data_IF_967678744623
#
_entry.id   IF_967678744623
#
_cell.length_a   1.000
_cell.length_b   1.000
_cell.length_c   1.000
_cell.angle_alpha   90.00
_cell.angle_beta   90.00
_cell.angle_gamma   90.00
#
_symmetry.space_group_name_H-M   'P 1'
#
loop_
_entity.id
_entity.type
_entity.pdbx_description
1 polymer ?
#
# COMPACT_ATOMS: atom_id res chain seq x y z
N UNK A 1 7.58 -10.87 2.86
CA UNK A 1 8.27 -9.97 1.88
C UNK A 1 8.70 -9.39 3.36
N UNK A 2 9.56 -8.52 3.42
CA UNK A 2 9.81 -7.92 4.51
C UNK A 2 10.20 -6.31 4.04
N UNK A 3 9.94 -5.24 4.73
CA UNK A 3 10.12 -4.30 4.11
C UNK A 3 11.32 -4.27 4.88
N UNK A 4 11.54 -3.03 3.96
CA UNK A 4 13.29 -2.44 4.88
C UNK A 4 13.41 -1.89 5.90
N UNK A 5 12.24 -1.35 6.73
CA UNK A 5 12.34 -0.93 7.78
C UNK A 5 13.32 -1.97 8.89
N UNK A 6 12.65 -3.27 8.69
CA UNK A 6 12.90 -4.53 9.31
C UNK A 6 14.44 -4.59 9.44
N UNK A 7 15.22 -3.54 8.87
CA UNK A 7 16.55 -4.31 8.80
C UNK A 7 17.10 -2.27 9.89
N UNK A 8 17.33 -2.33 10.89
CA UNK A 8 17.72 -1.22 11.91
C UNK A 8 16.92 -0.08 12.28
N UNK A 9 15.35 -0.61 12.02
CA UNK A 9 14.26 -0.29 12.60
C UNK A 9 13.52 -0.88 13.93
N UNK A 10 13.43 -2.17 13.37
CA UNK A 10 12.30 -3.53 13.78
C UNK A 10 13.92 -4.34 14.36
N UNK A 11 14.66 -4.66 13.77
CA UNK A 11 15.69 -5.24 13.99
C UNK A 11 16.87 -4.09 14.29
N UNK A 12 17.08 -3.67 15.70
CA UNK A 12 18.07 -2.80 15.75
C UNK A 12 19.38 -3.48 15.56
N UNK A 13 20.43 -2.54 15.04
CA UNK A 13 22.21 -2.92 15.00
C UNK A 13 22.95 -4.29 16.11
N UNK A 14 22.16 -3.69 17.11
CA UNK A 14 22.76 -4.62 18.45
C UNK A 14 22.45 -5.72 18.38
N UNK A 15 21.32 -6.39 17.27
CA UNK A 15 20.94 -7.78 17.37
C UNK A 15 21.88 -8.78 16.44
N UNK A 16 22.63 -7.84 15.76
CA UNK A 16 23.61 -8.38 14.75
C UNK A 16 23.44 -8.41 13.08
N UNK A 17 22.25 -7.51 13.48
CA UNK A 17 21.41 -8.09 11.81
C UNK A 17 21.92 -7.42 10.51
N UNK A 18 22.95 -6.56 10.30
CA UNK A 18 23.76 -5.81 9.59
C UNK A 18 25.12 -7.08 9.26
N UNK A 19 25.52 -7.34 10.68
CA UNK A 19 26.85 -8.48 10.52
C UNK A 19 25.99 -9.90 9.55
N UNK A 20 24.49 -10.26 10.04
CA UNK A 20 24.29 -11.28 9.68
C UNK A 20 24.31 -10.97 7.46
N UNK A 21 23.39 -9.97 7.35
CA UNK A 21 23.61 -9.49 6.24
C UNK A 21 24.90 -9.42 5.15
N UNK A 22 25.89 -8.72 6.17
CA UNK A 22 27.20 -8.71 5.72
C UNK A 22 27.39 -10.57 5.21
N UNK A 23 27.32 -11.19 6.32
CA UNK A 23 27.97 -12.67 5.85
C UNK A 23 27.14 -13.60 4.86
N UNK A 24 26.05 -13.51 5.14
CA UNK A 24 24.64 -14.27 3.99
C UNK A 24 25.24 -14.53 2.85
N UNK A 25 25.46 -13.35 2.05
CA UNK A 25 25.95 -13.64 0.56
C UNK A 25 26.92 -15.45 0.44
N UNK A 26 28.03 -14.76 1.29
CA UNK A 26 29.34 -15.92 1.06
C UNK A 26 28.81 -16.74 1.32
N UNK A 27 27.73 -17.17 2.91
CA UNK A 27 27.80 -18.43 3.08
C UNK A 27 26.28 -18.89 1.99
N UNK A 28 25.54 -17.98 1.13
CA UNK A 28 24.76 -18.25 0.24
C UNK A 28 25.37 -19.14 -0.88
N UNK A 29 26.65 -18.86 -1.58
CA UNK A 29 27.50 -18.82 -2.87
C UNK A 29 28.02 -20.13 -2.54
N UNK A 30 28.88 -20.42 -1.02
CA UNK A 30 29.42 -21.48 -0.73
C UNK A 30 28.48 -22.71 -1.04
N UNK A 31 27.17 -22.77 -0.77
CA UNK A 31 26.40 -23.85 -0.64
C UNK A 31 26.01 -24.27 -2.74
N UNK A 32 26.59 -23.37 -3.43
CA UNK A 32 26.38 -23.54 -4.78
C UNK A 32 24.99 -22.82 -4.77
N UNK A 33 24.35 -22.05 -4.47
CA UNK A 33 23.06 -21.07 -5.08
C UNK A 33 23.76 -19.93 -5.32
N UNK A 34 22.63 -19.22 -6.16
CA UNK A 34 23.06 -17.93 -6.77
C UNK A 34 22.16 -16.73 -6.35
N UNK A 35 22.08 -15.64 -6.54
CA UNK A 35 21.29 -14.64 -6.31
C UNK A 35 21.25 -13.92 -7.98
N UNK A 36 19.43 -14.00 -7.81
CA UNK A 36 18.95 -13.26 -9.16
C UNK A 36 18.00 -12.46 -8.95
N UNK A 37 17.59 -11.76 -9.76
CA UNK A 37 16.79 -10.70 -9.99
C UNK A 37 15.55 -11.01 -10.43
N UNK A 38 14.41 -10.68 -10.32
CA UNK A 38 13.04 -11.54 -10.58
C UNK A 38 12.90 -11.18 -12.81
N UNK A 39 13.59 -10.04 -13.05
CA UNK A 39 14.03 -10.13 -14.81
C UNK A 39 15.02 -11.20 -15.25
N UNK A 40 16.44 -11.73 -14.28
CA UNK A 40 17.20 -12.99 -14.84
C UNK A 40 16.48 -14.26 -15.13
N UNK A 41 15.76 -14.50 -13.17
CA UNK A 41 14.99 -15.73 -13.28
C UNK A 41 14.22 -15.84 -14.54
N UNK A 42 13.45 -14.80 -15.34
CA UNK A 42 12.26 -15.14 -15.70
C UNK A 42 12.65 -15.01 -17.30
N UNK A 43 14.37 -14.85 -17.89
CA UNK A 43 14.64 -14.79 -18.94
C UNK A 43 15.15 -16.38 -18.92
N UNK A 44 15.85 -16.93 -17.90
CA UNK A 44 16.45 -18.18 -17.62
C UNK A 44 15.56 -19.03 -17.32
N UNK A 45 14.40 -19.19 -16.68
CA UNK A 45 13.32 -20.25 -17.02
C UNK A 45 12.24 -20.21 -17.60
N UNK A 46 11.51 -21.18 -18.48
CA UNK A 46 10.41 -21.22 -19.02
C UNK A 46 9.38 -21.46 -17.91
N UNK A 47 8.46 -20.46 -18.30
CA UNK A 47 7.43 -20.70 -17.10
C UNK A 47 6.28 -22.18 -17.23
N UNK A 48 5.87 -22.71 -16.44
CA UNK A 48 5.66 -23.98 -16.34
C UNK A 48 4.06 -24.34 -15.76
N UNK A 49 3.30 -23.30 -16.10
CA UNK A 49 2.17 -23.45 -15.57
C UNK A 49 1.88 -22.28 -15.73
N UNK A 50 -0.24 -21.61 -16.42
CA UNK A 50 -0.79 -20.83 -15.74
C UNK A 50 -1.65 -21.03 -13.85
N UNK A 51 -1.29 -19.93 -13.62
CA UNK A 51 -2.24 -19.55 -12.30
C UNK A 51 -3.19 -18.29 -12.97
N UNK A 52 -4.61 -19.14 -12.86
CA UNK A 52 -5.61 -17.95 -12.56
C UNK A 52 -5.78 -17.35 -10.95
N UNK A 53 -6.15 -15.91 -10.87
CA UNK A 53 -6.46 -14.95 -10.08
C UNK A 53 -8.12 -14.97 -10.09
N UNK A 54 -8.94 -15.32 -10.19
CA UNK A 54 -10.18 -14.95 -10.60
C UNK A 54 -11.03 -13.36 -10.05
N UNK A 55 -11.49 -13.04 -10.85
CA UNK A 55 -12.47 -11.51 -10.64
C UNK A 55 -12.45 -11.41 -9.77
N UNK A 56 -13.00 -11.95 -8.50
CA UNK A 56 -13.54 -11.84 -7.37
C UNK A 56 -12.58 -12.17 -5.98
N UNK A 57 -11.17 -12.83 -6.58
CA UNK A 57 -10.42 -13.18 -5.23
C UNK A 57 -9.35 -12.51 -5.48
N UNK A 58 -9.48 -11.08 -5.60
CA UNK A 58 -8.22 -10.18 -5.32
C UNK A 58 -7.64 -10.03 -3.67
N UNK A 59 -6.52 -10.76 -3.88
CA UNK A 59 -5.88 -11.38 -2.46
C UNK A 59 -4.89 -9.98 -1.93
N UNK A 60 -4.45 -9.96 -0.88
CA UNK A 60 -3.12 -9.03 -0.64
C UNK A 60 -2.33 -9.67 0.51
N UNK A 61 -0.97 -8.92 0.71
CA UNK A 61 -0.22 -9.98 1.93
C UNK A 61 -0.46 -9.70 2.75
N UNK A 62 -1.46 -8.54 3.04
CA UNK A 62 -1.52 -7.87 4.11
C UNK A 62 -2.30 -8.83 5.48
N UNK A 63 -2.55 -8.65 6.74
CA UNK A 63 -3.32 -9.03 7.66
C UNK A 63 -3.41 -10.74 7.52
N UNK A 64 -4.63 -11.69 8.46
CA UNK A 64 -4.55 -13.00 8.11
C UNK A 64 -5.31 -13.25 7.30
N UNK A 65 -6.38 -12.73 6.74
CA UNK A 65 -7.00 -12.84 5.57
C UNK A 65 -7.07 -12.83 4.37
N UNK A 66 -5.51 -12.45 3.92
CA UNK A 66 -4.86 -12.09 2.70
C UNK A 66 -5.72 -11.25 1.52
N UNK A 67 -6.95 -10.96 1.75
CA UNK A 67 -7.33 -10.09 0.91
C UNK A 67 -7.79 -8.96 1.38
N UNK A 68 -8.75 -7.82 0.44
CA UNK A 68 -8.31 -6.29 0.25
C UNK A 68 -9.42 -5.59 1.88
N UNK A 69 -9.29 -6.61 3.31
CA UNK A 69 -10.09 -5.71 3.98
C UNK A 69 -9.28 -5.09 4.90
N UNK A 70 -7.90 -4.77 4.51
CA UNK A 70 -6.70 -3.73 5.28
C UNK A 70 -6.89 -2.13 4.81
N UNK A 71 -7.80 -2.65 3.20
CA UNK A 71 -8.03 -1.23 2.76
C UNK A 71 -9.44 -0.82 2.64
N UNK A 72 -9.84 -2.04 2.26
CA UNK A 72 -11.77 -1.77 2.60
C UNK A 72 -12.51 -2.74 2.77
N UNK A 73 -12.03 -3.01 3.98
CA UNK A 73 -13.16 -3.70 4.96
C UNK A 73 -14.10 -3.29 5.71
N UNK A 74 -14.05 -1.90 6.05
CA UNK A 74 -15.05 -1.05 6.19
C UNK A 74 -15.88 0.21 5.43
N UNK A 75 -17.08 0.37 5.65
CA UNK A 75 -17.71 1.27 5.19
C UNK A 75 -17.31 2.52 4.89
N UNK A 76 -16.56 2.88 5.76
CA UNK A 76 -16.28 4.36 6.03
C UNK A 76 -14.76 4.36 4.87
N UNK A 77 -13.86 3.19 4.78
CA UNK A 77 -12.68 3.22 3.64
C UNK A 77 -13.16 2.91 2.44
N UNK A 78 -14.28 1.97 2.04
CA UNK A 78 -14.97 2.08 0.69
C UNK A 78 -15.62 3.14 0.46
N UNK A 79 -16.31 3.79 1.17
CA UNK A 79 -16.91 5.12 0.93
C UNK A 79 -16.01 6.10 0.13
N UNK A 80 -14.71 6.63 1.43
CA UNK A 80 -13.77 6.92 0.50
C UNK A 80 -12.93 6.84 -0.30
N UNK A 81 -12.91 5.72 -0.38
CA UNK A 81 -12.28 4.98 -2.01
C UNK A 81 -13.16 5.17 -3.09
N UNK A 82 -14.28 5.13 -2.50
CA UNK A 82 -15.34 5.14 -4.06
C UNK A 82 -15.57 6.74 -4.34
N UNK A 83 -15.63 7.37 -3.65
CA UNK A 83 -15.96 9.03 -3.79
C UNK A 83 -14.27 9.53 -4.70
N UNK A 84 -13.55 9.00 -4.32
CA UNK A 84 -11.94 9.28 -5.06
C UNK A 84 -12.25 8.59 -6.53
N UNK A 85 -12.45 7.67 -6.66
CA UNK A 85 -12.48 6.82 -7.97
C UNK A 85 -13.71 7.34 -8.93
N UNK A 86 -14.81 7.78 -7.89
CA UNK A 86 -15.77 8.46 -9.01
C UNK A 86 -15.66 9.97 -9.84
N UNK A 87 -14.30 10.59 -8.72
CA UNK A 87 -13.51 11.71 -9.35
C UNK A 87 -13.10 11.88 -10.89
N UNK A 88 -12.68 10.72 -10.67
CA UNK A 88 -11.25 10.12 -11.81
C UNK A 88 -11.47 10.91 -13.09
N UNK A 89 -12.85 10.59 -13.41
CA UNK A 89 -12.86 11.42 -15.17
C UNK A 89 -13.09 13.30 -14.94
N UNK A 90 -13.23 13.81 -14.13
CA UNK A 90 -13.52 15.00 -13.56
C UNK A 90 -11.98 15.32 -13.70
N UNK A 91 -10.84 14.58 -12.76
CA UNK A 91 -9.79 14.98 -13.12
C UNK A 91 -8.96 14.89 -14.11
N UNK A 92 -9.30 13.88 -14.81
CA UNK A 92 -8.39 13.55 -15.65
C UNK A 92 -9.35 15.09 -17.11
N UNK A 93 -10.22 15.36 -16.94
CA UNK A 93 -10.38 16.17 -17.80
C UNK A 93 -10.12 17.43 -17.24
N UNK A 94 -9.79 17.78 -16.14
CA UNK A 94 -8.86 19.43 -16.08
C UNK A 94 -7.65 19.51 -16.90
N UNK A 95 -7.19 18.77 -17.02
CA UNK A 95 -5.45 18.33 -18.02
C UNK A 95 -4.72 18.92 -16.98
N UNK A 96 -4.56 19.22 -15.67
CA UNK A 96 -3.82 19.99 -14.93
C UNK A 96 -3.12 19.00 -14.14
N UNK A 97 -1.84 19.20 -14.23
CA UNK A 97 -0.72 18.23 -14.07
C UNK A 97 -0.74 17.81 -12.21
N UNK A 98 -0.84 19.61 -11.66
CA UNK A 98 -1.00 19.10 -10.32
C UNK A 98 -1.86 19.02 -9.31
N UNK A 99 -3.45 18.75 -10.36
CA UNK A 99 -4.81 18.44 -9.95
C UNK A 99 -4.78 16.99 -10.16
N UNK A 100 -4.13 16.30 -11.06
CA UNK A 100 -3.72 15.18 -11.28
C UNK A 100 -2.23 14.82 -10.09
N UNK A 101 -2.24 15.00 -9.71
CA UNK A 101 -0.97 14.62 -8.90
C UNK A 101 -1.48 15.01 -7.56
N UNK A 102 -1.89 15.76 -7.18
CA UNK A 102 -3.29 15.87 -5.82
C UNK A 102 -3.81 14.73 -5.42
N UNK A 103 -5.13 13.97 -6.65
CA UNK A 103 -5.29 13.22 -6.52
C UNK A 103 -4.81 11.86 -6.69
N UNK A 104 -3.60 12.00 -7.13
CA UNK A 104 -2.57 10.60 -7.00
C UNK A 104 -2.20 10.37 -5.91
N UNK A 105 -1.11 11.58 -5.16
CA UNK A 105 -1.51 11.15 -3.74
C UNK A 105 -2.50 10.95 -2.49
N UNK A 106 -3.59 11.25 -3.03
CA UNK A 106 -4.93 11.33 -2.26
C UNK A 106 -5.60 9.69 -2.55
N UNK A 107 -5.32 8.63 -3.47
CA UNK A 107 -4.87 7.50 -3.40
C UNK A 107 -3.76 6.73 -2.64
N UNK A 108 -3.26 7.32 -2.50
CA UNK A 108 -2.09 6.42 -1.86
C UNK A 108 -2.80 5.48 -0.32
N UNK A 109 -2.83 4.26 -0.64
CA UNK A 109 -2.85 3.21 0.22
C UNK A 109 -2.63 3.62 1.62
N UNK A 110 -2.11 4.18 2.59
CA UNK A 110 -1.82 4.47 3.56
C UNK A 110 -3.35 5.11 3.99
N UNK A 111 -3.51 6.30 3.69
CA UNK A 111 -4.77 6.86 3.83
C UNK A 111 -5.97 5.93 4.25
N UNK A 112 -6.53 5.14 3.08
CA UNK A 112 -7.35 3.76 3.99
C UNK A 112 -6.98 2.91 4.66
N UNK A 113 -5.84 2.22 4.96
CA UNK A 113 -4.62 1.41 5.82
C UNK A 113 -5.02 2.34 7.44
N UNK A 114 -5.35 3.74 7.70
CA UNK A 114 -5.28 4.31 8.92
C UNK A 114 -6.86 4.44 9.19
N UNK A 115 -8.01 3.67 8.06
CA UNK A 115 -9.00 3.70 8.52
C UNK A 115 -9.45 2.45 8.64
N UNK A 116 -8.97 1.66 8.81
CA UNK A 116 -8.93 0.22 8.97
C UNK A 116 -9.46 0.17 10.51
N UNK A 117 -10.10 -1.19 10.74
CA UNK A 117 -11.25 -1.30 12.08
C UNK A 117 -11.00 -2.57 12.78
N UNK A 118 -9.54 -3.46 12.02
CA UNK A 118 -9.31 -4.58 12.85
C UNK A 118 -8.90 -4.07 13.97
N UNK A 119 -8.64 -5.30 14.99
CA UNK A 119 -8.59 -5.14 16.36
C UNK A 119 -7.24 -6.77 16.42
N UNK A 120 -6.81 -6.61 16.99
CA UNK A 120 -5.59 -7.33 17.59
C UNK A 120 -4.40 -6.76 17.18
N UNK A 121 -3.73 -8.42 16.61
CA UNK A 121 -2.29 -7.77 16.03
C UNK A 121 -2.34 -7.02 14.92
N UNK A 122 -3.37 -7.37 13.77
CA UNK A 122 -3.70 -6.42 12.77
C UNK A 122 -3.66 -4.81 13.01
N UNK A 123 -4.84 -4.57 14.12
CA UNK A 123 -5.37 -3.67 14.64
C UNK A 123 -3.99 -2.43 14.92
N UNK A 124 -2.72 -3.11 15.64
CA UNK A 124 -1.73 -2.79 16.44
C UNK A 124 -0.62 -2.27 15.09
N UNK A 125 -0.79 -2.84 14.15
CA UNK A 125 -0.18 -2.47 13.13
C UNK A 125 -0.58 -0.96 12.24
N UNK A 126 -1.97 -1.21 12.03
CA UNK A 126 -2.69 -0.16 11.16
C UNK A 126 -2.10 0.96 12.10
N UNK A 127 -2.55 0.93 13.38
CA UNK A 127 -2.09 2.01 14.33
C UNK A 127 -0.88 2.61 14.84
N UNK A 128 0.41 1.71 14.49
CA UNK A 128 1.42 2.34 14.24
C UNK A 128 1.99 3.06 13.42
N UNK A 129 1.63 2.92 12.38
CA UNK A 129 2.49 4.13 11.48
C UNK A 129 1.05 5.40 11.39
N UNK A 130 0.02 5.54 12.09
CA UNK A 130 -1.24 6.36 11.78
C UNK A 130 -0.28 7.75 12.73
N UNK A 131 -1.14 8.68 11.79
CA UNK A 131 -0.65 10.26 12.43
C UNK A 131 -2.23 10.46 13.14
N UNK A 132 -3.32 9.66 13.19
CA UNK A 132 -4.24 10.06 13.27
C UNK A 132 -4.85 9.22 14.67
N UNK A 133 -5.67 9.65 15.78
CA UNK A 133 -5.83 8.97 17.27
C UNK A 133 -6.82 7.49 17.19
N UNK A 134 -7.93 7.45 16.08
CA UNK A 134 -8.54 6.78 15.91
C UNK A 134 -8.78 6.66 14.29
N UNK A 135 -9.21 5.40 13.66
CA UNK A 135 -10.00 5.16 12.40
C UNK A 135 -10.83 6.41 11.75
N UNK A 136 -11.37 6.06 12.93
CA UNK A 136 -12.81 7.66 12.79
C UNK A 136 -12.49 8.77 12.03
N UNK A 137 -11.22 9.10 12.79
CA UNK A 137 -10.55 10.91 12.57
C UNK A 137 -9.44 10.15 11.14
N UNK A 138 -8.92 9.69 11.18
CA UNK A 138 -8.10 9.35 9.56
C UNK A 138 -9.42 9.16 8.63
N UNK A 139 -10.66 8.94 8.29
CA UNK A 139 -11.93 8.76 7.85
C UNK A 139 -12.76 10.32 7.42
N UNK A 140 -12.66 10.62 8.95
CA UNK A 140 -13.56 12.24 8.89
C UNK A 140 -12.36 12.97 7.71
N UNK A 141 -11.31 12.98 8.55
CA UNK A 141 -10.14 14.08 7.66
C UNK A 141 -9.40 13.84 6.11
N UNK A 142 -9.78 12.75 5.94
CA UNK A 142 -9.43 12.34 4.39
C UNK A 142 -10.72 12.81 4.14
N UNK A 143 -12.11 12.93 4.17
CA UNK A 143 -13.85 13.40 3.71
C UNK A 143 -13.27 14.50 3.51
N UNK A 144 -12.93 15.44 4.86
CA UNK A 144 -12.98 16.92 4.60
C UNK A 144 -12.17 16.82 3.18
N UNK A 145 -10.50 16.85 3.41
CA UNK A 145 -9.49 17.17 2.53
C UNK A 145 -10.28 16.85 1.01
N UNK A 146 -10.75 15.30 0.93
CA UNK A 146 -11.64 14.77 -0.33
C UNK A 146 -12.42 16.19 -1.27
N UNK A 147 -13.62 16.53 0.01
CA UNK A 147 -14.45 17.33 -0.05
C UNK A 147 -14.17 19.28 -0.80
N UNK A 148 -12.90 19.30 -0.29
CA UNK A 148 -11.94 20.46 -0.68
C UNK A 148 -11.65 20.22 -2.08
N UNK A 149 -10.91 19.26 -2.15
CA UNK A 149 -10.35 18.90 -3.53
C UNK A 149 -11.70 18.61 -4.37
N UNK A 150 -12.26 17.96 -4.45
CA UNK A 150 -13.64 18.00 -5.17
C UNK A 150 -13.67 18.79 -5.84
N UNK A 151 -13.92 20.34 -4.82
CA UNK A 151 -15.09 21.44 -4.80
C UNK A 151 -13.53 22.79 -5.74
N UNK A 152 -11.94 21.71 -6.13
CA UNK A 152 -10.85 22.60 -6.42
C UNK A 152 -11.38 22.16 -7.94
N UNK A 153 -11.59 20.54 -8.22
CA UNK A 153 -11.51 20.60 -9.64
C UNK A 153 -12.84 20.76 -10.23
N UNK A 154 -13.57 20.79 -9.88
CA UNK A 154 -15.02 21.29 -10.35
C UNK A 154 -14.92 22.91 -10.95
N UNK A 155 -14.27 23.72 -9.81
CA UNK A 155 -14.33 25.56 -10.14
C UNK A 155 -12.98 25.21 -11.24
N UNK A 156 -12.03 24.31 -11.58
CA UNK A 156 -11.14 24.26 -12.66
C UNK A 156 -12.21 24.26 -13.71
N UNK A 157 -12.60 23.12 -14.27
CA UNK A 157 -13.57 22.69 -15.15
C UNK A 157 -14.54 23.91 -15.44
N UNK A 158 -15.13 24.81 -14.69
CA UNK A 158 -15.80 25.98 -14.65
C UNK A 158 -15.48 26.78 -15.50
N UNK A 159 -14.31 27.15 -15.46
CA UNK A 159 -13.44 28.08 -15.96
C UNK A 159 -12.90 27.88 -17.25
#
# INVERSE_FOLDING_TARGET
FMDYETFGEHQWEETGIFKFLEKLPAEVLKNGMEFSTPVEVARKYSPVAEIDIGDFSTISWADMERDTSAWLGNDMQRRCFEEMKLLEPFVRKTEDPEILRIWKHLLTSDHYYYMCTKWLGDGDVHSYFSVHSTPFEAAVNFMAVLMDFKASVFRSLTQ
#
